data_IF_458333164987
#
_entry.id   IF_458333164987
#
_cell.length_a   1.000
_cell.length_b   1.000
_cell.length_c   1.000
_cell.angle_alpha   90.00
_cell.angle_beta   90.00
_cell.angle_gamma   90.00
#
_symmetry.space_group_name_H-M   'P 1'
#
loop_
_entity.id
_entity.type
_entity.pdbx_description
1 polymer ?
#
# COMPACT_ATOMS: atom_id res chain seq x y z
N UNK A 1 -10.30 -5.44 23.46
CA UNK A 1 -9.61 -5.56 22.64
C UNK A 1 -11.03 -5.33 20.91
N UNK A 2 -10.19 -4.21 20.43
CA UNK A 2 -11.06 -3.49 19.34
C UNK A 2 -10.41 -4.25 17.89
N UNK A 3 -10.54 -4.43 16.97
CA UNK A 3 -10.26 -4.66 15.41
C UNK A 3 -10.57 -4.12 14.41
N UNK A 4 -10.32 -3.00 13.89
CA UNK A 4 -10.56 -2.55 12.52
C UNK A 4 -10.55 -2.78 11.43
N UNK A 5 -10.95 -3.61 10.60
CA UNK A 5 -9.94 -4.18 9.54
C UNK A 5 -10.92 -3.79 8.00
N UNK A 6 -9.73 -3.18 6.80
CA UNK A 6 -10.52 -3.01 5.51
C UNK A 6 -11.50 -4.63 4.90
N UNK A 7 -11.98 -4.59 4.61
CA UNK A 7 -12.73 -5.98 3.87
C UNK A 7 -13.34 -6.26 2.33
N UNK A 8 -13.09 -6.71 1.34
CA UNK A 8 -11.90 -7.92 1.84
C UNK A 8 -10.26 -7.22 2.01
N UNK A 9 -9.91 -8.30 2.79
CA UNK A 9 -8.27 -8.37 2.47
C UNK A 9 -7.81 -8.54 1.17
N UNK A 10 -7.02 -7.62 0.92
CA UNK A 10 -6.27 -8.45 -0.46
C UNK A 10 -4.69 -9.31 -0.41
N UNK A 11 -4.70 -10.07 -1.17
CA UNK A 11 -3.61 -10.86 -1.17
C UNK A 11 -2.52 -10.08 -0.59
N UNK A 12 -1.44 -11.07 -0.04
CA UNK A 12 0.06 -10.43 0.20
C UNK A 12 0.98 -10.70 -1.19
N UNK A 13 1.61 -9.47 -1.21
CA UNK A 13 2.50 -10.40 -2.53
C UNK A 13 4.10 -9.87 -1.68
N UNK A 14 4.62 -10.70 -1.55
CA UNK A 14 5.96 -10.56 -1.54
C UNK A 14 7.09 -10.30 -2.28
N UNK A 15 8.15 -9.21 -1.76
CA UNK A 15 8.95 -8.48 -2.41
C UNK A 15 9.91 -9.46 -1.94
N UNK A 16 10.06 -10.44 -2.83
CA UNK A 16 11.52 -11.86 -2.59
C UNK A 16 11.62 -12.14 -4.38
N UNK A 17 12.57 -12.28 -4.43
CA UNK A 17 13.47 -13.27 -5.62
C UNK A 17 14.19 -11.94 -6.12
N UNK A 18 15.22 -12.84 -7.20
CA UNK A 18 16.01 -11.82 -7.76
C UNK A 18 15.80 -11.77 -9.39
N UNK A 19 14.34 -11.76 -9.13
CA UNK A 19 13.66 -11.54 -10.55
C UNK A 19 13.83 -9.49 -10.78
N UNK A 20 14.45 -9.30 -11.58
CA UNK A 20 14.86 -7.99 -11.96
C UNK A 20 13.56 -7.79 -13.19
N UNK A 21 12.64 -6.91 -12.70
CA UNK A 21 11.25 -6.27 -13.90
C UNK A 21 12.33 -6.16 -15.09
N UNK A 22 11.95 -6.68 -16.39
CA UNK A 22 12.82 -6.50 -17.79
C UNK A 22 12.34 -4.88 -17.83
N UNK A 23 11.50 -4.56 -17.82
CA UNK A 23 11.14 -3.34 -17.94
C UNK A 23 12.04 -1.90 -17.76
N UNK A 24 12.13 -1.84 -15.99
CA UNK A 24 12.76 -0.90 -15.30
C UNK A 24 14.18 -1.23 -14.73
N UNK A 25 14.66 -2.45 -14.73
CA UNK A 25 15.48 -3.12 -14.41
C UNK A 25 15.81 -3.11 -13.09
N UNK A 26 14.94 -3.36 -12.02
CA UNK A 26 14.45 -3.05 -10.66
C UNK A 26 14.79 -4.33 -9.97
N UNK A 27 15.33 -4.44 -9.40
CA UNK A 27 15.63 -5.28 -8.00
C UNK A 27 14.72 -5.58 -6.63
N UNK A 28 14.31 -6.88 -6.65
CA UNK A 28 13.14 -6.77 -6.15
C UNK A 28 13.24 -6.21 -4.87
N UNK A 29 13.93 -5.62 -3.48
CA UNK A 29 14.71 -4.57 -2.94
C UNK A 29 14.25 -3.11 -3.13
N UNK A 30 13.61 -2.62 -4.51
CA UNK A 30 13.63 -1.37 -5.11
C UNK A 30 11.62 -1.66 -5.26
N UNK A 31 11.13 -2.75 -5.81
CA UNK A 31 9.58 -3.04 -5.98
C UNK A 31 8.12 -3.22 -4.91
N UNK A 32 8.73 -2.25 -3.19
CA UNK A 32 7.99 -1.94 -2.51
C UNK A 32 6.52 -1.15 -2.84
N UNK A 33 7.05 0.09 -4.00
CA UNK A 33 5.79 0.89 -4.40
C UNK A 33 5.06 -0.01 -4.92
N UNK A 34 6.15 -0.43 -5.98
CA UNK A 34 4.74 -1.61 -6.86
C UNK A 34 3.96 -2.49 -6.54
N UNK A 35 4.25 -3.03 -6.03
CA UNK A 35 3.43 -4.26 -4.76
C UNK A 35 2.57 -3.70 -4.29
N UNK A 36 2.71 -2.33 -2.99
CA UNK A 36 1.69 -1.84 -2.56
C UNK A 36 0.84 -1.15 -3.32
N UNK A 37 1.37 -0.67 -4.28
CA UNK A 37 0.05 -0.05 -5.17
C UNK A 37 -0.69 -1.29 -6.16
N UNK A 38 -0.25 -2.26 -6.40
CA UNK A 38 -0.58 -3.64 -7.25
C UNK A 38 -1.67 -3.64 -6.15
N UNK A 39 -0.87 -3.92 -4.67
CA UNK A 39 -2.46 -4.74 -4.15
C UNK A 39 -3.12 -3.57 -3.86
N UNK A 40 -3.50 -2.22 -3.88
CA UNK A 40 -4.53 -1.39 -3.77
C UNK A 40 -5.66 -1.44 -4.94
N UNK A 41 -4.93 -1.89 -6.29
CA UNK A 41 -5.59 -2.17 -7.37
C UNK A 41 -6.32 -4.00 -7.39
N UNK A 42 -6.21 -4.50 -6.69
CA UNK A 42 -6.00 -5.76 -6.66
C UNK A 42 -7.42 -5.75 -5.61
N UNK A 43 -6.67 -4.99 -4.33
CA UNK A 43 -8.02 -5.01 -3.39
C UNK A 43 -9.32 -4.60 -4.44
N UNK A 44 -9.74 -3.52 -5.09
CA UNK A 44 -10.82 -2.45 -5.56
C UNK A 44 -11.32 -3.67 -6.63
N UNK A 45 -10.08 -4.66 -7.49
CA UNK A 45 -10.82 -5.88 -8.58
C UNK A 45 -11.77 -6.85 -7.72
N UNK A 46 -11.35 -7.20 -6.48
CA UNK A 46 -12.02 -7.84 -5.27
C UNK A 46 -13.23 -6.96 -4.85
N UNK A 47 -13.21 -5.89 -4.75
CA UNK A 47 -14.64 -5.29 -4.18
C UNK A 47 -15.46 -5.66 -5.24
N UNK A 48 -15.24 -5.17 -6.30
CA UNK A 48 -15.65 -4.80 -7.92
C UNK A 48 -15.72 -5.63 -8.50
N UNK A 49 -15.60 -7.26 -8.15
CA UNK A 49 -15.43 -8.36 -9.29
C UNK A 49 -14.71 -7.87 -10.74
N UNK A 50 -13.99 -7.26 -10.52
CA UNK A 50 -13.34 -7.25 -11.71
C UNK A 50 -12.01 -8.13 -12.10
N UNK A 51 -12.09 -9.21 -12.89
CA UNK A 51 -10.86 -10.44 -13.03
C UNK A 51 -9.70 -10.05 -13.26
N UNK A 52 -9.52 -8.73 -14.20
CA UNK A 52 -8.49 -8.14 -15.03
C UNK A 52 -7.12 -7.37 -13.54
N UNK A 53 -8.06 -7.05 -12.68
CA UNK A 53 -7.38 -6.40 -11.43
C UNK A 53 -6.92 -7.66 -10.60
N UNK A 54 -7.88 -8.52 -9.90
CA UNK A 54 -8.15 -9.30 -9.45
C UNK A 54 -6.80 -10.48 -9.84
N UNK A 55 -6.47 -10.51 -10.76
CA UNK A 55 -5.24 -11.41 -11.82
C UNK A 55 -4.03 -10.61 -11.54
N UNK A 56 -3.73 -8.97 -11.29
CA UNK A 56 -2.71 -8.25 -11.67
C UNK A 56 -1.58 -8.67 -10.68
N UNK A 57 -0.75 -9.08 -11.42
CA UNK A 57 0.40 -8.90 -10.45
C UNK A 57 1.39 -8.01 -10.60
N UNK A 58 2.32 -7.79 -10.12
CA UNK A 58 3.71 -6.90 -9.60
C UNK A 58 4.16 -6.82 -10.85
N UNK A 59 4.81 -7.59 -11.64
CA UNK A 59 5.28 -7.63 -13.02
C UNK A 59 4.42 -6.75 -13.90
N UNK A 60 3.12 -7.31 -14.24
CA UNK A 60 2.36 -7.02 -15.22
C UNK A 60 1.61 -5.09 -14.84
N UNK A 61 1.70 -5.40 -13.07
CA UNK A 61 1.42 -3.88 -12.75
C UNK A 61 2.72 -2.79 -13.18
N UNK A 62 4.12 -3.16 -13.22
CA UNK A 62 5.42 -2.49 -13.96
C UNK A 62 5.10 -2.67 -15.48
N UNK A 63 4.52 -3.28 -16.44
CA UNK A 63 4.03 -3.82 -17.29
C UNK A 63 3.29 -2.06 -17.78
N UNK A 64 2.12 -2.19 -17.24
CA UNK A 64 0.69 -1.13 -17.17
C UNK A 64 1.70 0.27 -16.86
N UNK A 65 2.50 0.31 -15.86
CA UNK A 65 3.15 1.42 -15.51
C UNK A 65 3.82 2.12 -16.58
N UNK A 66 4.71 1.12 -17.14
CA UNK A 66 5.53 1.90 -18.32
C UNK A 66 5.24 2.39 -19.35
N UNK A 67 3.95 1.99 -19.90
CA UNK A 67 3.66 2.86 -21.14
C UNK A 67 2.91 4.27 -20.22
N UNK A 68 2.53 4.25 -19.01
CA UNK A 68 1.93 5.93 -18.76
C UNK A 68 3.16 6.25 -18.19
N UNK A 69 4.46 6.18 -17.66
CA UNK A 69 5.78 6.40 -17.73
C UNK A 69 6.17 7.29 -18.71
N UNK A 70 6.20 6.53 -20.11
CA UNK A 70 6.41 7.22 -21.37
C UNK A 70 5.97 8.42 -22.06
N UNK A 71 4.28 8.02 -21.59
CA UNK A 71 3.31 8.85 -22.14
C UNK A 71 3.51 10.45 -21.50
N UNK A 72 3.64 10.13 -19.95
CA UNK A 72 3.35 10.97 -18.99
C UNK A 72 4.89 11.80 -17.97
N UNK A 73 5.89 11.57 -18.53
CA UNK A 73 7.10 11.28 -18.06
C UNK A 73 6.77 11.38 -16.38
N UNK A 74 6.29 9.98 -15.72
CA UNK A 74 6.19 9.92 -14.27
C UNK A 74 7.60 8.93 -14.26
N UNK A 75 7.94 9.12 -12.91
CA UNK A 75 9.11 8.76 -11.84
C UNK A 75 8.55 7.16 -11.23
N UNK A 76 9.53 6.40 -11.67
CA UNK A 76 9.08 5.51 -11.28
C UNK A 76 9.01 5.42 -9.16
N UNK A 77 9.96 5.88 -9.18
CA UNK A 77 10.51 6.03 -7.82
C UNK A 77 9.93 6.85 -7.23
N UNK A 78 8.43 7.55 -7.48
CA UNK A 78 8.17 8.45 -6.60
C UNK A 78 6.87 8.17 -6.40
N UNK A 79 6.49 8.22 -4.97
CA UNK A 79 5.12 7.32 -4.87
C UNK A 79 3.84 8.74 -5.03
N UNK A 80 3.93 9.25 -5.42
CA UNK A 80 2.90 10.38 -5.39
C UNK A 80 2.64 10.39 -7.22
N UNK A 81 3.53 9.63 -8.08
CA UNK A 81 3.25 9.25 -9.42
C UNK A 81 2.69 7.92 -9.60
N UNK A 82 2.88 7.28 -8.61
CA UNK A 82 2.39 5.82 -8.33
C UNK A 82 1.01 5.86 -8.33
N UNK A 83 0.51 6.52 -6.61
CA UNK A 83 -1.03 7.25 -6.86
C UNK A 83 -1.47 8.24 -7.68
N UNK A 84 -0.62 8.57 -8.37
CA UNK A 84 -1.88 9.13 -10.21
C UNK A 84 -1.95 8.40 -10.79
N UNK A 85 -1.31 7.41 -10.90
CA UNK A 85 -1.40 6.31 -12.07
C UNK A 85 -2.68 5.77 -11.49
N UNK A 86 -2.75 5.06 -10.17
CA UNK A 86 -4.01 4.53 -9.55
C UNK A 86 -5.27 4.94 -9.81
N UNK A 87 -5.31 6.87 -9.73
CA UNK A 87 -6.21 7.63 -9.74
C UNK A 87 -6.70 7.66 -11.35
N UNK A 88 -5.91 7.54 -12.13
CA UNK A 88 -6.12 7.95 -13.65
C UNK A 88 -6.84 6.15 -14.11
N UNK A 89 -6.05 5.31 -13.85
CA UNK A 89 -6.73 3.72 -13.60
C UNK A 89 -8.02 3.58 -13.30
N UNK A 90 -8.50 4.08 -12.17
CA UNK A 90 -9.92 4.26 -11.52
C UNK A 90 -10.92 4.58 -12.78
N UNK A 91 -10.45 6.34 -12.63
CA UNK A 91 -11.03 7.04 -13.58
C UNK A 91 -11.72 6.32 -15.00
N UNK A 92 -10.26 5.50 -15.44
CA UNK A 92 -10.49 5.82 -17.33
C UNK A 92 -11.39 3.76 -17.02
N UNK A 93 -11.16 3.11 -15.85
CA UNK A 93 -12.39 2.46 -16.07
C UNK A 93 -13.62 2.81 -15.16
N UNK A 94 -14.20 3.80 -14.99
CA UNK A 94 -15.31 4.60 -14.61
C UNK A 94 -15.55 3.82 -13.23
N UNK A 95 -14.39 3.72 -12.02
CA UNK A 95 -14.22 3.71 -10.90
C UNK A 95 -14.40 4.65 -10.05
N UNK A 96 -14.73 5.04 -8.85
CA UNK A 96 -14.77 5.84 -8.07
C UNK A 96 -13.88 6.03 -7.17
N UNK A 97 -12.96 5.34 -6.75
CA UNK A 97 -12.02 4.91 -6.21
C UNK A 97 -10.56 5.72 -6.74
N UNK A 98 -10.25 6.43 -5.28
CA UNK A 98 -8.79 7.33 -6.01
C UNK A 98 -8.34 7.54 -4.55
N UNK A 99 -6.65 7.65 -4.61
CA UNK A 99 -5.53 7.67 -3.46
C UNK A 99 -5.59 9.66 -3.43
N UNK A 100 -5.39 9.71 -1.95
CA UNK A 100 -5.04 11.24 -1.51
C UNK A 100 -3.77 10.60 -0.74
N UNK A 101 -2.70 11.16 -0.98
CA UNK A 101 -1.65 11.28 -0.29
C UNK A 101 -1.37 12.29 0.83
N UNK A 102 -1.14 12.18 1.60
CA UNK A 102 -1.28 12.84 3.43
C UNK A 102 0.00 12.62 3.93
N UNK A 103 0.77 13.87 4.80
CA UNK A 103 1.62 13.57 5.58
C UNK A 103 1.00 13.09 6.61
N UNK A 104 1.29 11.95 7.60
CA UNK A 104 0.73 11.26 8.04
C UNK A 104 0.59 12.05 9.68
N UNK A 105 -1.05 11.41 10.37
CA UNK A 105 -1.65 12.09 11.58
C UNK A 105 -2.00 10.33 11.69
N UNK A 106 -1.60 10.43 13.56
CA UNK A 106 -1.68 9.02 14.10
C UNK A 106 -3.09 9.05 14.38
N UNK A 107 -3.60 10.37 14.75
CA UNK A 107 -5.60 10.07 14.84
C UNK A 107 -6.38 10.13 13.89
N UNK A 108 -5.60 10.93 12.82
CA UNK A 108 -6.56 10.61 11.67
C UNK A 108 -6.41 9.13 10.98
N UNK A 109 -5.44 8.30 11.06
CA UNK A 109 -5.15 7.28 10.66
C UNK A 109 -6.33 6.40 10.73
N UNK A 110 -6.13 6.13 12.91
CA UNK A 110 -6.96 5.24 13.79
C UNK A 110 -8.33 5.59 13.09
N UNK A 111 -8.85 7.39 12.64
CA UNK A 111 -10.11 7.29 12.50
C UNK A 111 -10.36 6.73 11.13
N UNK A 112 -9.67 7.06 10.01
CA UNK A 112 -9.76 6.61 8.87
C UNK A 112 -10.26 4.85 8.96
N UNK A 113 -9.73 4.00 9.68
CA UNK A 113 -9.72 2.66 9.86
C UNK A 113 -10.82 2.45 10.92
N UNK A 114 -11.24 3.36 11.52
CA UNK A 114 -12.50 3.63 12.37
C UNK A 114 -14.15 3.50 11.30
N UNK A 115 -13.97 4.44 10.29
CA UNK A 115 -15.13 4.80 10.03
C UNK A 115 -14.75 4.23 8.02
N UNK A 116 -13.41 3.76 7.87
CA UNK A 116 -13.63 3.19 6.24
C UNK A 116 -13.18 1.87 6.19
N UNK A 117 -13.65 1.73 4.97
CA UNK A 117 -12.79 0.08 5.08
C UNK A 117 -12.07 -0.19 3.80
N UNK A 118 -11.12 0.58 3.96
CA UNK A 118 -10.41 0.30 2.35
C UNK A 118 -8.93 0.57 3.56
N UNK A 119 -8.42 -0.07 2.87
CA UNK A 119 -6.23 -0.20 3.03
C UNK A 119 -5.69 0.97 2.80
N UNK A 120 -4.89 1.42 3.09
CA UNK A 120 -3.83 2.35 3.05
C UNK A 120 -2.36 1.96 2.44
N UNK A 121 -2.07 2.87 1.76
CA UNK A 121 -0.04 3.13 1.59
C UNK A 121 0.37 3.67 2.46
N UNK A 122 1.05 3.11 3.74
CA UNK A 122 2.40 3.62 4.20
C UNK A 122 3.55 4.31 4.01
N UNK A 123 4.06 5.29 3.22
CA UNK A 123 5.52 5.88 3.34
C UNK A 123 6.21 5.38 4.75
N UNK A 124 7.40 4.41 5.36
CA UNK A 124 7.71 4.86 6.11
C UNK A 124 8.94 4.88 6.14
N UNK A 125 9.52 5.23 7.51
CA UNK A 125 11.13 5.17 7.98
C UNK A 125 11.61 3.74 8.31
N UNK A 126 10.95 2.47 8.12
CA UNK A 126 11.33 1.65 8.99
C UNK A 126 12.77 0.74 7.63
N UNK A 127 13.07 1.25 7.08
CA UNK A 127 14.43 1.22 6.79
C UNK A 127 15.22 2.66 6.22
N UNK A 128 16.37 2.03 6.08
CA UNK A 128 17.38 3.82 5.61
C UNK A 128 16.97 4.54 4.39
N UNK A 129 16.41 3.67 3.39
CA UNK A 129 16.08 4.57 1.99
C UNK A 129 14.49 4.97 1.96
N UNK A 130 13.92 4.84 3.65
CA UNK A 130 12.55 4.74 3.60
C UNK A 130 11.82 2.91 2.73
N UNK A 131 10.57 2.90 2.88
CA UNK A 131 10.04 1.73 2.73
C UNK A 131 8.04 2.48 3.14
N UNK A 132 7.23 1.58 2.25
CA UNK A 132 6.16 1.23 1.86
C UNK A 132 5.57 0.32 2.02
N UNK A 133 4.18 0.44 3.21
CA UNK A 133 4.26 -1.02 3.34
C UNK A 133 2.24 -0.46 3.47
N UNK A 134 1.74 -1.73 3.22
CA UNK A 134 -0.12 -1.57 3.37
C UNK A 134 -0.74 -1.42 4.58
N UNK A 135 -1.37 -0.73 5.00
CA UNK A 135 -1.97 -1.14 6.09
C UNK A 135 -3.35 -1.43 5.83
N UNK A 136 -4.52 -2.38 6.69
CA UNK A 136 -5.40 -2.96 6.44
C UNK A 136 -6.00 -2.44 7.53
N UNK A 137 -5.83 -2.51 8.82
CA UNK A 137 -6.39 -1.53 10.11
C UNK A 137 -5.72 -1.54 10.82
N UNK A 138 -6.38 -1.13 12.10
CA UNK A 138 -5.86 -0.65 13.57
C UNK A 138 -6.62 -2.10 14.40
N UNK A 139 -5.78 -2.21 15.89
CA UNK A 139 -5.75 -3.23 16.50
C UNK A 139 -5.74 -2.48 17.57
N UNK A 140 -6.58 -2.24 18.91
CA UNK A 140 -6.72 -1.64 19.91
C UNK A 140 -6.97 -2.64 20.96
N UNK A 141 -6.00 -2.61 22.18
CA UNK A 141 -5.44 -3.89 22.92
C UNK A 141 -6.68 -3.04 24.42
N UNK A 142 -6.73 -3.74 25.46
CA UNK A 142 -7.49 -3.44 26.78
C UNK A 142 -6.79 -2.27 27.66
N UNK A 143 -5.49 -1.80 27.10
CA UNK A 143 -4.73 -1.37 27.58
C UNK A 143 -4.21 0.17 26.78
N UNK A 144 -5.24 0.24 26.01
CA UNK A 144 -5.29 1.35 24.83
C UNK A 144 -4.20 0.83 24.03
N UNK A 145 -3.15 0.40 23.88
CA UNK A 145 -2.33 0.60 22.56
C UNK A 145 -2.92 0.09 21.48
N UNK A 146 -2.45 0.92 20.12
CA UNK A 146 -2.50 0.72 19.14
C UNK A 146 -1.76 0.21 17.94
N UNK A 147 -2.11 -0.75 17.10
CA UNK A 147 -1.42 -1.29 16.36
C UNK A 147 -1.94 -0.78 15.21
N UNK A 148 -0.90 -0.90 14.37
CA UNK A 148 -1.11 -0.90 12.36
C UNK A 148 -1.16 -2.62 12.36
N UNK A 149 -2.59 -2.75 12.15
CA UNK A 149 -2.33 -4.20 11.40
C UNK A 149 -2.04 -3.73 9.46
N UNK A 150 -0.91 -4.61 9.17
CA UNK A 150 -0.59 -4.27 7.89
C UNK A 150 0.13 -5.15 7.39
N UNK A 151 0.27 -5.58 5.93
CA UNK A 151 1.07 -6.35 5.23
C UNK A 151 1.96 -5.29 4.71
N UNK A 152 3.62 -6.12 4.71
CA UNK A 152 5.05 -5.65 4.72
C UNK A 152 5.63 -6.68 3.59
N UNK A 153 5.51 -6.02 2.21
CA UNK A 153 6.32 -6.88 0.97
C UNK A 153 7.57 -7.35 1.47
N UNK A 154 8.26 -6.75 2.78
CA UNK A 154 9.64 -7.30 2.82
C UNK A 154 10.07 -8.37 3.54
N UNK A 155 9.00 -8.43 4.61
CA UNK A 155 8.97 -8.96 5.80
C UNK A 155 8.56 -8.00 7.15
N UNK A 156 8.89 -8.71 8.11
CA UNK A 156 8.89 -8.20 9.40
C UNK A 156 9.91 -7.19 10.00
N UNK A 157 9.59 -5.75 9.29
CA UNK A 157 10.83 -4.74 9.88
C UNK A 157 11.01 -4.48 11.81
N UNK A 158 11.90 -3.62 12.21
CA UNK A 158 12.90 -3.31 11.23
C UNK A 158 14.43 -3.96 10.95
N UNK A 159 14.46 -4.75 11.37
CA UNK A 159 15.80 -5.98 11.19
C UNK A 159 15.35 -6.90 9.53
N UNK A 160 13.66 -7.36 9.37
CA UNK A 160 13.88 -8.07 8.19
C UNK A 160 14.08 -9.38 8.62
N UNK A 161 14.62 -9.69 9.76
CA UNK A 161 14.91 -11.46 10.19
C UNK A 161 13.55 -12.32 9.24
N UNK A 162 12.50 -12.07 10.04
CA UNK A 162 11.57 -12.78 9.46
C UNK A 162 11.09 -11.97 8.17
N UNK A 163 10.71 -13.23 7.28
CA UNK A 163 10.36 -12.95 6.05
C UNK A 163 8.81 -12.58 5.81
N UNK A 164 7.99 -12.91 6.76
CA UNK A 164 6.53 -13.18 6.35
C UNK A 164 5.88 -12.03 6.78
N UNK A 165 5.59 -11.17 5.96
CA UNK A 165 5.24 -9.67 6.28
C UNK A 165 3.69 -9.64 6.12
N UNK A 166 2.87 -10.96 6.24
CA UNK A 166 1.07 -10.93 5.66
C UNK A 166 0.87 -10.40 7.19
N UNK A 167 -0.11 -9.78 7.54
CA UNK A 167 -1.07 -10.06 8.97
C UNK A 167 -0.17 -9.76 9.52
N UNK A 168 0.66 -8.83 9.97
CA UNK A 168 1.69 -8.85 10.84
C UNK A 168 1.08 -7.26 12.03
N UNK A 169 1.39 -6.96 12.68
CA UNK A 169 1.43 -5.82 13.51
C UNK A 169 2.60 -5.08 13.89
N UNK A 170 2.57 -3.82 13.59
CA UNK A 170 3.83 -2.51 14.22
C UNK A 170 2.68 -1.49 15.27
N UNK A 171 3.54 -1.69 16.48
CA UNK A 171 3.17 -0.55 17.42
C UNK A 171 3.38 0.89 16.68
N UNK A 172 1.96 1.27 16.72
CA UNK A 172 1.96 3.09 15.65
C UNK A 172 2.70 3.79 16.44
N UNK A 173 2.60 4.03 18.07
CA UNK A 173 3.86 5.30 18.48
C UNK A 173 5.21 4.75 17.84
N UNK A 174 5.42 3.71 18.40
CA UNK A 174 6.82 3.54 17.72
C UNK A 174 7.18 3.78 16.15
N UNK A 175 5.98 3.61 15.12
CA UNK A 175 6.17 3.84 13.97
C UNK A 175 6.43 5.35 13.54
N UNK A 176 5.39 6.07 14.31
CA UNK A 176 5.06 7.65 14.73
C UNK A 176 7.17 8.33 14.78
N UNK A 177 7.16 7.21 15.85
CA UNK A 177 8.74 7.78 16.98
C UNK A 177 9.57 7.68 15.51
N UNK A 178 9.66 6.52 15.02
CA UNK A 178 11.16 6.66 13.54
C UNK A 178 10.75 7.67 12.84
N UNK A 179 9.67 7.71 12.32
CA UNK A 179 9.62 8.81 11.66
C UNK A 179 8.17 9.41 11.06
N UNK A 180 7.66 10.25 10.81
CA UNK A 180 6.45 10.94 10.49
C UNK A 180 5.86 9.92 9.04
N UNK A 181 4.91 9.14 8.97
CA UNK A 181 4.51 8.25 7.70
C UNK A 181 4.34 9.65 6.97
N UNK A 182 4.54 9.55 5.54
CA UNK A 182 3.73 9.40 4.12
C UNK A 182 2.31 8.49 4.16
N UNK A 183 1.04 9.16 4.23
CA UNK A 183 -0.20 8.41 4.13
C UNK A 183 -1.11 7.77 2.68
N UNK A 184 -1.23 7.36 1.87
CA UNK A 184 -1.82 7.47 0.82
C UNK A 184 -3.41 6.45 1.21
N UNK A 185 -4.72 7.73 1.69
CA UNK A 185 -5.64 7.03 2.06
C UNK A 185 -6.31 6.73 0.52
N UNK A 186 -6.92 5.51 0.64
CA UNK A 186 -8.16 5.39 -0.40
C UNK A 186 -9.03 5.62 -0.12
N UNK A 187 -9.88 6.34 -1.00
CA UNK A 187 -11.74 7.01 -0.99
C UNK A 187 -12.44 7.04 -2.10
N UNK A 188 -13.38 6.90 -1.45
CA UNK A 188 -14.81 7.11 -3.24
C UNK A 188 -14.57 8.19 -3.50
N UNK A 189 -14.21 8.95 -4.26
CA UNK A 189 -14.52 9.95 -5.34
C UNK A 189 -16.26 10.56 -4.85
N UNK A 190 -16.50 11.71 -4.17
CA UNK A 190 -18.16 11.79 -4.27
C UNK A 190 -18.40 12.58 -5.59
N UNK A 191 -19.07 11.43 -6.57
CA UNK A 191 -19.62 13.00 -7.63
C UNK A 191 -20.31 14.01 -7.20
#
# INVERSE_FOLDING_TARGET
MKIHLSHPVAPWNPQRGDQVTPFFKLRDYQQCMGNIFQDLIVYVGMRENISDFTSLTTYNYYALLENWIRIHKLNIYDSADHAQHFNKLMKANHLPYRIQKKEGNKDELCQYFETGSFPCGLGTKLTHKGHIIRGIGIVETSDGKKFLKCSDPYGVGPRYIDPYGHLIQYDLDELFKIGVPTIFYMEIEKG
#
